data_IF_116981300482
#
_entry.id   IF_116981300482
#
_cell.length_a   1.000
_cell.length_b   1.000
_cell.length_c   1.000
_cell.angle_alpha   90.00
_cell.angle_beta   90.00
_cell.angle_gamma   90.00
#
_symmetry.space_group_name_H-M   'P 1'
#
loop_
_entity.id
_entity.type
_entity.pdbx_description
1 polymer ?
#
# COMPACT_ATOMS: atom_id res chain seq x y z
N UNK A 1 -12.77 -5.23 22.51
CA UNK A 1 -11.62 -4.50 23.39
C UNK A 1 -11.99 -3.73 23.87
N UNK A 2 -11.57 -3.46 24.74
CA UNK A 2 -11.92 -1.90 25.60
C UNK A 2 -11.40 -0.80 24.99
N UNK A 3 -12.21 0.54 24.49
CA UNK A 3 -11.72 1.42 24.31
C UNK A 3 -10.67 1.79 24.59
N UNK A 4 -9.97 1.53 25.76
CA UNK A 4 -8.45 1.77 26.31
C UNK A 4 -7.39 1.64 25.87
N UNK A 5 -7.50 0.17 26.06
CA UNK A 5 -6.78 -1.15 25.27
C UNK A 5 -6.50 -0.96 23.15
N UNK A 6 -7.86 -0.35 22.86
CA UNK A 6 -7.69 0.16 21.50
C UNK A 6 -7.08 1.44 21.44
N UNK A 7 -6.86 2.16 22.33
CA UNK A 7 -6.11 3.95 22.30
C UNK A 7 -4.91 3.43 22.35
N UNK A 8 -4.32 2.70 23.53
CA UNK A 8 -3.27 2.08 23.95
C UNK A 8 -2.06 2.17 22.64
N UNK A 9 -3.14 0.93 21.89
CA UNK A 9 -2.31 0.15 20.52
C UNK A 9 -2.18 0.85 19.52
N UNK A 10 -3.18 2.04 19.29
CA UNK A 10 -2.98 2.76 18.37
C UNK A 10 -2.27 4.11 18.54
N UNK A 11 -1.78 4.50 19.74
CA UNK A 11 -0.72 5.17 20.01
C UNK A 11 0.53 4.47 20.05
N UNK A 12 0.65 3.41 20.52
CA UNK A 12 1.87 2.33 20.04
C UNK A 12 2.04 1.96 18.85
N UNK A 13 1.39 2.37 17.71
CA UNK A 13 1.58 2.04 16.20
C UNK A 13 2.00 4.05 16.03
N UNK A 14 1.47 4.78 16.43
CA UNK A 14 2.45 6.15 16.18
C UNK A 14 3.03 6.27 15.95
N UNK A 15 3.72 6.26 17.69
CA UNK A 15 5.00 6.31 18.24
C UNK A 15 6.29 5.63 17.49
N UNK A 16 5.40 3.85 17.49
CA UNK A 16 6.78 3.17 16.41
C UNK A 16 6.91 4.38 15.29
N UNK A 17 5.81 4.67 14.93
CA UNK A 17 6.06 5.41 13.33
C UNK A 17 7.26 6.94 13.45
N UNK A 18 6.82 7.54 14.38
CA UNK A 18 7.66 8.54 14.84
C UNK A 18 8.65 8.38 15.11
N UNK A 19 8.99 7.79 16.24
CA UNK A 19 10.35 7.50 15.98
C UNK A 19 11.20 6.64 14.87
N UNK A 20 10.74 6.01 14.42
CA UNK A 20 11.81 5.63 12.88
C UNK A 20 11.51 6.93 12.20
N UNK A 21 10.83 8.05 12.03
CA UNK A 21 10.63 8.74 10.82
C UNK A 21 12.14 10.18 11.49
N UNK A 22 12.00 10.07 12.91
CA UNK A 22 13.13 10.77 13.92
C UNK A 22 14.51 10.63 13.93
N UNK A 23 14.68 9.38 13.89
CA UNK A 23 16.17 8.35 14.15
C UNK A 23 16.93 8.82 13.19
N UNK A 24 18.40 9.17 13.51
CA UNK A 24 19.32 8.76 12.90
C UNK A 24 19.91 7.61 13.40
N UNK A 25 19.95 7.21 14.53
CA UNK A 25 20.71 5.89 14.58
C UNK A 25 19.86 4.39 14.19
N UNK A 26 20.41 3.11 13.81
CA UNK A 26 19.91 1.97 13.13
C UNK A 26 19.08 1.30 14.53
N UNK A 27 19.84 0.85 15.52
CA UNK A 27 18.92 0.48 16.84
C UNK A 27 17.56 1.40 17.00
N UNK A 28 17.44 2.63 16.62
CA UNK A 28 16.24 3.25 17.55
C UNK A 28 15.28 3.13 15.84
N UNK A 29 15.52 3.10 14.85
CA UNK A 29 15.36 3.06 13.90
C UNK A 29 14.47 1.66 13.47
N UNK A 30 15.07 0.62 13.93
CA UNK A 30 14.76 -1.26 14.13
C UNK A 30 13.87 -1.29 15.36
N UNK A 31 14.01 -0.51 16.82
CA UNK A 31 13.05 -0.09 18.14
C UNK A 31 11.88 0.47 17.29
N UNK A 32 11.26 1.01 16.65
CA UNK A 32 10.73 2.11 16.34
C UNK A 32 9.36 1.21 15.42
N UNK A 33 10.39 0.42 14.42
CA UNK A 33 9.75 -0.64 13.71
C UNK A 33 8.78 -1.74 14.63
N UNK A 34 9.64 -2.68 15.31
CA UNK A 34 9.16 -3.32 16.18
C UNK A 34 8.24 -3.23 17.49
N UNK A 35 8.31 -1.71 17.59
CA UNK A 35 7.30 -1.30 18.53
C UNK A 35 5.98 -1.32 17.89
N UNK A 36 5.77 -0.90 15.86
CA UNK A 36 5.04 -1.10 15.22
C UNK A 36 4.36 -2.54 15.20
N UNK A 37 5.08 -3.22 15.16
CA UNK A 37 4.76 -5.01 14.37
C UNK A 37 4.51 -5.50 15.64
N UNK A 38 4.71 -5.26 17.41
CA UNK A 38 4.01 -5.88 18.59
C UNK A 38 2.85 -4.77 18.92
N UNK A 39 2.41 -3.62 18.33
CA UNK A 39 1.27 -3.04 18.62
C UNK A 39 -0.13 -3.19 17.63
N UNK A 40 0.40 -3.54 16.27
CA UNK A 40 -0.67 -4.17 15.46
C UNK A 40 -1.39 -5.96 15.47
N UNK A 41 -0.09 -6.69 15.71
CA UNK A 41 -0.70 -7.99 16.62
C UNK A 41 -2.18 -8.20 16.94
N UNK A 42 -2.32 -7.66 17.93
CA UNK A 42 -3.56 -7.67 18.66
C UNK A 42 -4.90 -6.97 18.19
N UNK A 43 -4.31 -5.90 17.55
CA UNK A 43 -5.42 -5.42 16.33
C UNK A 43 -5.80 -6.32 15.06
N UNK A 44 -4.98 -6.81 14.93
CA UNK A 44 -4.97 -8.63 13.55
C UNK A 44 -5.78 -9.19 14.32
N UNK A 45 -5.89 -9.87 15.41
CA UNK A 45 -5.90 -11.00 16.31
C UNK A 45 -7.60 -10.29 17.00
N UNK A 46 -7.77 -9.41 16.47
CA UNK A 46 -9.39 -8.82 17.21
C UNK A 46 -10.53 -9.89 17.88
N UNK A 47 -10.81 -10.94 16.51
CA UNK A 47 -11.64 -11.51 16.32
C UNK A 47 -11.09 -12.91 16.53
N UNK A 48 -11.15 -13.74 17.19
CA UNK A 48 -10.86 -15.39 17.79
C UNK A 48 -10.82 -16.26 16.57
N UNK A 49 -11.07 -16.23 15.58
CA UNK A 49 -11.15 -17.01 14.67
C UNK A 49 -9.96 -17.49 13.52
N UNK A 50 -10.00 -18.47 13.37
CA UNK A 50 -8.82 -19.42 12.66
C UNK A 50 -7.96 -18.57 12.02
N UNK A 51 -8.88 -17.77 10.98
CA UNK A 51 -8.44 -17.34 9.71
C UNK A 51 -7.54 -16.30 10.08
N UNK A 52 -7.83 -15.47 11.14
CA UNK A 52 -6.85 -13.71 11.72
C UNK A 52 -5.89 -14.68 12.24
N UNK A 53 -6.10 -15.64 13.38
CA UNK A 53 -4.58 -16.02 13.99
C UNK A 53 -3.66 -16.39 13.38
N UNK A 54 -4.14 -17.21 11.94
CA UNK A 54 -3.24 -17.65 10.39
C UNK A 54 -2.73 -16.75 10.03
N UNK A 55 -3.31 -15.37 9.81
CA UNK A 55 -3.15 -14.15 9.40
C UNK A 55 -1.77 -13.48 10.37
N UNK A 56 -2.10 -12.95 11.75
CA UNK A 56 -1.53 -12.88 12.96
C UNK A 56 -0.25 -13.43 12.77
N UNK A 57 -0.14 -15.03 12.59
CA UNK A 57 0.96 -15.57 12.49
C UNK A 57 1.79 -15.80 11.34
N UNK A 58 1.29 -15.45 10.39
CA UNK A 58 2.41 -15.49 9.08
C UNK A 58 2.77 -13.66 8.74
N UNK A 59 1.74 -12.62 9.24
CA UNK A 59 2.58 -11.76 9.64
C UNK A 59 3.55 -11.34 10.62
N UNK A 60 3.70 -11.58 12.18
CA UNK A 60 4.43 -11.76 12.57
C UNK A 60 5.91 -12.77 12.36
N UNK A 61 5.74 -13.32 11.72
CA UNK A 61 6.92 -14.66 10.96
C UNK A 61 7.62 -13.71 9.95
N UNK A 62 6.90 -12.97 9.15
CA UNK A 62 7.41 -12.45 8.06
C UNK A 62 8.13 -10.98 8.35
N UNK A 63 7.59 -10.20 9.78
CA UNK A 63 8.17 -9.44 9.87
C UNK A 63 9.12 -9.34 10.84
N UNK A 64 9.05 -10.45 11.93
CA UNK A 64 10.18 -10.69 13.02
C UNK A 64 11.34 -11.27 12.10
N UNK A 65 11.29 -12.26 10.87
CA UNK A 65 12.45 -12.28 10.14
C UNK A 65 13.19 -10.85 9.66
N UNK A 66 12.33 -9.93 9.16
CA UNK A 66 12.40 -9.12 8.36
C UNK A 66 13.46 -7.86 9.32
N UNK A 67 12.54 -8.20 10.83
CA UNK A 67 13.49 -6.97 11.50
C UNK A 67 15.05 -7.42 12.33
N UNK A 68 14.82 -8.96 12.33
CA UNK A 68 16.13 -9.65 12.25
C UNK A 68 17.27 -9.54 11.32
N UNK A 69 17.13 -9.69 10.30
CA UNK A 69 17.32 -8.98 8.85
C UNK A 69 18.25 -8.01 9.62
N UNK A 70 17.31 -6.84 9.55
CA UNK A 70 17.56 -5.57 9.68
C UNK A 70 19.04 -5.51 10.54
N UNK A 71 18.24 -5.90 11.99
CA UNK A 71 19.51 -5.70 12.97
C UNK A 71 20.67 -6.34 12.82
N UNK A 72 21.14 -7.60 11.91
CA UNK A 72 21.86 -7.86 11.53
C UNK A 72 22.93 -7.18 10.87
N UNK A 73 21.83 -6.79 9.45
CA UNK A 73 22.86 -6.07 8.52
C UNK A 73 23.46 -4.26 9.22
N UNK A 74 22.66 -3.96 10.53
CA UNK A 74 22.91 -2.83 10.55
C UNK A 74 24.17 -3.32 11.83
N UNK A 75 24.50 -4.08 12.65
CA UNK A 75 25.79 -4.72 13.22
C UNK A 75 26.65 -5.24 12.40
N UNK A 76 26.77 -5.77 11.40
CA UNK A 76 27.28 -5.94 10.42
C UNK A 76 27.90 -4.09 10.00
N UNK A 77 27.31 -3.45 9.42
CA UNK A 77 27.49 -2.30 8.70
C UNK A 77 28.35 -1.37 10.17
N UNK A 78 28.23 -1.39 11.36
CA UNK A 78 28.41 -1.36 12.72
C UNK A 78 30.00 -1.63 13.15
N UNK A 79 30.11 -3.05 12.62
CA UNK A 79 31.37 -3.61 12.95
C UNK A 79 32.30 -3.13 11.72
N UNK A 80 31.86 -3.29 10.46
CA UNK A 80 32.51 -2.40 9.63
C UNK A 80 33.17 -1.22 9.82
N UNK A 81 32.61 -0.49 9.94
CA UNK A 81 32.67 1.10 10.01
C UNK A 81 32.43 1.72 11.55
N UNK A 82 31.90 1.14 12.43
CA UNK A 82 32.47 1.73 13.26
C UNK A 82 31.03 2.75 14.22
N UNK A 83 30.09 2.99 13.23
CA UNK A 83 29.34 3.68 12.90
C UNK A 83 27.51 2.98 12.98
N UNK A 84 27.11 3.64 13.73
CA UNK A 84 24.95 3.47 13.70
C UNK A 84 24.50 4.56 13.20
N UNK A 85 24.79 5.55 12.10
CA UNK A 85 24.36 6.76 11.58
C UNK A 85 23.47 5.68 9.97
N UNK A 86 22.10 6.00 9.71
CA UNK A 86 21.17 5.78 8.81
C UNK A 86 21.95 5.99 7.52
N UNK A 87 22.38 7.16 7.43
CA UNK A 87 22.75 8.05 5.72
C UNK A 87 24.11 7.46 5.71
N UNK A 88 24.91 6.93 6.45
CA UNK A 88 26.57 7.01 6.10
C UNK A 88 26.41 5.16 5.87
N UNK A 89 26.08 4.40 4.75
CA UNK A 89 25.75 2.91 4.56
C UNK A 89 26.55 2.78 3.06
N UNK A 90 28.05 2.68 3.33
CA UNK A 90 28.87 2.59 1.88
C UNK A 90 28.65 0.79 1.64
N UNK A 91 28.87 0.01 2.63
CA UNK A 91 29.51 -1.45 2.26
C UNK A 91 27.99 -1.90 1.72
N UNK A 92 28.78 -2.49 0.14
CA UNK A 92 27.17 -3.35 -0.28
C UNK A 92 26.61 -4.61 0.45
N UNK A 93 27.23 -5.31 1.12
CA UNK A 93 26.84 -6.07 1.42
C UNK A 93 25.71 -6.04 2.51
N UNK A 94 26.05 -4.72 4.02
CA UNK A 94 25.01 -4.80 4.68
C UNK A 94 23.73 -3.66 3.97
N UNK A 95 24.09 -3.13 2.71
CA UNK A 95 23.06 -2.08 2.20
C UNK A 95 22.24 -2.91 1.64
N UNK A 96 22.59 -4.29 0.99
CA UNK A 96 21.83 -5.36 0.36
C UNK A 96 20.95 -5.69 0.97
N UNK A 97 21.07 -6.30 2.14
CA UNK A 97 20.47 -6.91 3.23
C UNK A 97 19.38 -6.32 3.76
N UNK A 98 19.47 -4.27 4.18
CA UNK A 98 18.79 -3.77 4.52
C UNK A 98 17.36 -3.24 3.61
N UNK A 99 18.07 -3.45 1.96
CA UNK A 99 17.21 -2.92 1.05
C UNK A 99 16.07 -4.36 1.19
N UNK A 100 16.58 -5.71 1.28
CA UNK A 100 15.68 -6.58 1.28
C UNK A 100 14.79 -7.40 2.35
N UNK A 101 15.64 -6.67 3.50
CA UNK A 101 14.82 -6.58 4.89
C UNK A 101 13.41 -5.44 5.14
N UNK A 102 13.94 -4.27 4.36
CA UNK A 102 12.57 -3.08 4.11
C UNK A 102 11.70 -3.76 3.12
N UNK A 103 12.21 -4.59 2.32
CA UNK A 103 11.61 -4.88 1.01
C UNK A 103 10.12 -6.10 1.33
N UNK A 104 10.68 -7.30 1.97
CA UNK A 104 10.07 -7.30 3.16
C UNK A 104 9.05 -7.49 3.99
N UNK A 105 9.14 -6.03 4.96
CA UNK A 105 8.55 -5.50 5.86
C UNK A 105 7.67 -4.54 4.52
N UNK A 106 7.53 -4.41 3.75
CA UNK A 106 6.82 -3.34 2.95
C UNK A 106 6.09 -4.47 2.16
N UNK A 107 6.37 -6.29 1.58
CA UNK A 107 5.40 -6.53 0.94
C UNK A 107 5.74 -6.91 -0.47
N UNK A 108 7.50 -6.64 -1.36
CA UNK A 108 7.84 -6.41 -2.26
C UNK A 108 8.18 -8.12 -3.47
N UNK A 109 7.93 -7.69 -4.16
CA UNK A 109 8.39 -9.15 -5.03
C UNK A 109 9.92 -8.97 -4.93
N UNK A 110 10.68 -10.58 -4.69
CA UNK A 110 9.61 -11.82 -4.21
C UNK A 110 9.07 -12.35 -2.93
N UNK A 111 9.24 -11.42 -1.97
CA UNK A 111 9.30 -11.75 -0.88
C UNK A 111 7.59 -11.12 -0.43
N UNK A 112 6.70 -11.34 -1.23
CA UNK A 112 5.50 -10.59 -1.20
C UNK A 112 4.37 -11.33 -0.94
N UNK A 113 4.93 -12.67 -0.58
CA UNK A 113 3.78 -14.00 -0.74
C UNK A 113 2.79 -13.59 0.58
N UNK A 114 3.46 -13.58 1.95
CA UNK A 114 2.76 -12.47 3.02
C UNK A 114 1.28 -12.27 3.06
N UNK A 115 1.63 -11.08 2.10
CA UNK A 115 0.54 -9.66 1.88
C UNK A 115 -1.14 -10.43 1.19
N UNK A 116 -1.34 -10.58 0.42
CA UNK A 116 -2.39 -11.50 -0.25
C UNK A 116 -3.17 -12.01 0.77
N UNK A 117 -2.31 -12.94 1.92
CA UNK A 117 -2.76 -14.46 2.45
C UNK A 117 -3.11 -13.00 4.07
N UNK A 118 -2.41 -12.20 4.60
CA UNK A 118 -2.77 -11.58 5.86
C UNK A 118 -4.16 -10.92 5.68
N UNK A 119 -3.73 -10.17 4.47
CA UNK A 119 -5.06 -9.20 4.14
C UNK A 119 -6.28 -9.98 3.94
N UNK A 120 -6.31 -11.09 3.56
CA UNK A 120 -7.40 -12.35 3.50
C UNK A 120 -8.01 -12.73 5.00
N UNK A 121 -7.51 -12.78 5.67
CA UNK A 121 -7.68 -12.88 7.26
C UNK A 121 -7.89 -11.92 7.96
N UNK A 122 -8.30 -10.70 7.39
CA UNK A 122 -7.65 -9.57 8.59
C UNK A 122 -9.15 -8.25 8.16
N UNK A 123 -10.09 -7.78 9.04
CA UNK A 123 -11.17 -7.06 8.81
C UNK A 123 -10.61 -5.91 7.57
N UNK A 124 -11.55 -5.30 7.15
CA UNK A 124 -11.22 -4.32 6.71
C UNK A 124 -10.47 -3.01 7.12
N UNK A 125 -10.83 -2.89 8.23
CA UNK A 125 -10.68 -1.23 8.93
C UNK A 125 -8.92 -2.35 9.62
N UNK A 126 -8.80 -3.12 9.88
CA UNK A 126 -7.49 -3.56 9.76
C UNK A 126 -6.36 -3.62 8.64
N UNK A 127 -7.10 -4.10 7.75
CA UNK A 127 -6.83 -4.15 6.20
C UNK A 127 -6.01 -2.65 5.81
N UNK A 128 -7.15 -1.75 6.14
CA UNK A 128 -6.57 -0.35 5.60
C UNK A 128 -5.29 0.14 6.24
N UNK A 129 -5.15 0.05 8.28
CA UNK A 129 -3.68 0.39 8.59
C UNK A 129 -3.03 -0.14 8.24
N UNK A 130 -2.61 -1.80 7.86
CA UNK A 130 -1.79 -2.58 7.11
C UNK A 130 -1.57 -1.66 5.89
N UNK A 131 -2.37 -1.86 5.21
CA UNK A 131 -2.13 -1.03 3.89
C UNK A 131 -1.68 0.16 3.28
N UNK A 132 -1.99 0.69 4.55
CA UNK A 132 -1.52 2.46 4.56
C UNK A 132 -0.48 2.59 5.44
N UNK A 133 -0.44 2.57 7.25
CA UNK A 133 0.18 2.89 7.51
C UNK A 133 1.46 1.81 8.09
N UNK A 134 1.13 0.90 8.18
CA UNK A 134 2.84 0.33 8.29
C UNK A 134 3.77 0.71 6.83
N UNK A 135 3.46 1.01 6.05
CA UNK A 135 3.95 1.24 4.78
C UNK A 135 4.65 2.64 5.14
N UNK A 136 5.18 3.42 5.99
CA UNK A 136 4.93 4.57 6.59
C UNK A 136 6.76 4.24 6.60
N UNK A 137 6.79 3.65 8.22
CA UNK A 137 7.70 3.93 8.44
C UNK A 137 8.74 3.13 7.87
N UNK A 138 9.24 2.00 7.44
CA UNK A 138 10.09 1.08 6.08
C UNK A 138 9.85 1.87 4.63
N UNK A 139 9.12 2.63 4.26
CA UNK A 139 9.46 3.45 3.32
C UNK A 139 10.14 4.92 3.76
N UNK A 140 9.99 5.56 5.22
CA UNK A 140 10.85 6.89 5.57
C UNK A 140 12.27 6.04 5.71
N UNK A 141 12.68 4.66 5.80
CA UNK A 141 13.64 4.07 5.99
C UNK A 141 14.53 4.30 4.53
N UNK A 142 13.55 3.84 4.05
CA UNK A 142 14.29 3.58 2.04
C UNK A 142 14.46 4.77 1.45
N UNK A 143 13.80 6.06 1.83
CA UNK A 143 13.61 7.32 1.44
C UNK A 143 15.07 7.83 2.01
N UNK A 144 15.56 7.61 3.43
CA UNK A 144 17.06 7.85 3.80
C UNK A 144 17.83 7.46 3.88
N UNK A 145 17.53 5.61 2.84
CA UNK A 145 18.51 5.11 2.67
C UNK A 145 18.99 5.83 0.81
N UNK A 146 19.88 6.22 0.64
CA UNK A 146 20.03 6.27 -1.14
C UNK A 146 21.38 5.18 -1.56
N UNK A 147 20.93 3.98 -1.77
CA UNK A 147 21.73 2.76 -2.49
C UNK A 147 22.92 3.16 -3.70
N UNK A 148 23.55 2.97 -3.60
CA UNK A 148 25.03 3.32 -4.46
C UNK A 148 24.39 2.83 -5.65
N UNK A 149 23.84 1.53 -6.06
CA UNK A 149 23.90 0.29 -6.89
C UNK A 149 21.78 0.75 -6.81
N UNK A 150 21.72 1.28 -8.27
CA UNK A 150 20.37 1.19 -8.64
C UNK A 150 19.78 -0.23 -9.24
N UNK A 151 20.97 -1.17 -9.45
CA UNK A 151 20.26 -2.76 -10.12
C UNK A 151 19.41 -3.28 -9.34
N UNK A 152 19.39 -3.29 -7.71
CA UNK A 152 18.49 -4.27 -6.73
C UNK A 152 17.33 -3.62 -6.57
N UNK A 153 17.14 -2.26 -6.58
CA UNK A 153 15.95 -0.98 -6.92
C UNK A 153 15.08 -1.47 -7.90
N UNK A 154 16.03 -1.42 -8.72
CA UNK A 154 15.12 -1.65 -10.41
C UNK A 154 14.27 -3.11 -10.75
N UNK A 155 15.14 -3.91 -10.16
CA UNK A 155 14.82 -5.68 -10.43
C UNK A 155 13.49 -5.59 -9.12
N UNK A 156 13.88 -5.32 -7.99
CA UNK A 156 12.54 -5.17 -7.23
C UNK A 156 11.36 -4.69 -7.59
N UNK A 157 11.90 -3.24 -8.34
CA UNK A 157 10.52 -2.87 -8.80
C UNK A 157 9.85 -2.90 -9.60
N UNK A 158 10.69 -3.68 -10.87
CA UNK A 158 10.34 -4.22 -12.43
C UNK A 158 9.35 -5.65 -11.43
N UNK A 159 9.85 -6.60 -10.70
CA UNK A 159 9.36 -7.58 -10.20
C UNK A 159 8.31 -7.35 -9.60
N UNK A 160 8.31 -6.26 -8.59
CA UNK A 160 6.57 -6.11 -8.22
C UNK A 160 5.47 -5.20 -8.76
N UNK A 161 5.71 -4.90 -9.83
CA UNK A 161 4.50 -4.43 -11.02
C UNK A 161 4.13 -5.77 -11.42
N UNK A 162 5.65 -6.33 -11.83
CA UNK A 162 4.89 -7.73 -13.14
C UNK A 162 3.92 -8.53 -12.01
N UNK A 163 4.56 -9.45 -10.85
CA UNK A 163 3.87 -9.79 -9.83
C UNK A 163 2.56 -9.62 -9.50
N UNK A 164 2.70 -8.07 -9.24
CA UNK A 164 1.54 -7.26 -8.69
C UNK A 164 0.19 -7.40 -9.87
N UNK A 165 0.38 -6.96 -11.08
CA UNK A 165 -0.17 -7.40 -12.10
C UNK A 165 -1.12 -8.87 -11.94
N UNK A 166 0.06 -9.53 -12.48
CA UNK A 166 -0.31 -11.55 -12.77
C UNK A 166 -1.18 -11.78 -11.39
N UNK A 167 -0.53 -11.23 -10.47
CA UNK A 167 -1.32 -12.17 -9.18
C UNK A 167 -2.87 -12.04 -8.73
N UNK A 168 -3.19 -10.49 -9.37
CA UNK A 168 -4.52 -9.60 -9.36
C UNK A 168 -5.49 -10.06 -9.95
N UNK A 169 -4.88 -11.00 -11.48
CA UNK A 169 -5.65 -11.02 -12.34
C UNK A 169 -6.25 -12.27 -11.89
N UNK A 170 -6.40 -13.15 -11.11
CA UNK A 170 -6.63 -14.17 -10.94
C UNK A 170 -7.42 -14.26 -9.25
N UNK A 171 -7.74 -13.45 -8.61
CA UNK A 171 -8.22 -12.84 -7.40
C UNK A 171 -9.88 -12.60 -7.58
N UNK A 172 -10.84 -13.35 -6.86
CA UNK A 172 -11.94 -13.10 -6.57
C UNK A 172 -12.80 -12.33 -5.33
N UNK A 173 -11.36 -12.62 -4.52
CA UNK A 173 -11.64 -11.83 -2.67
C UNK A 173 -11.14 -10.27 -3.25
N UNK A 174 -12.02 -9.44 -2.83
CA UNK A 174 -11.41 -8.18 -2.77
C UNK A 174 -10.36 -7.65 -1.77
N UNK A 175 -10.00 -8.15 -0.68
CA UNK A 175 -8.98 -7.90 0.11
C UNK A 175 -7.31 -8.48 -0.63
N UNK A 176 -7.49 -9.65 -1.64
CA UNK A 176 -6.84 -9.94 -2.38
C UNK A 176 -6.13 -9.41 -3.53
N UNK A 177 -6.85 -8.56 -3.73
CA UNK A 177 -7.11 -7.71 -5.33
C UNK A 177 -6.32 -6.56 -5.05
N UNK A 178 -6.88 -5.86 -3.80
CA UNK A 178 -6.20 -4.69 -2.82
C UNK A 178 -4.61 -4.76 -2.73
N UNK A 179 -4.35 -6.40 -2.00
CA UNK A 179 -2.83 -6.77 -1.88
C UNK A 179 -2.31 -6.72 -3.38
N UNK A 180 -2.51 -7.40 -4.26
CA UNK A 180 -1.78 -7.17 -5.75
C UNK A 180 -1.87 -5.91 -6.10
N UNK A 181 -2.82 -4.78 -6.05
CA UNK A 181 -2.81 -3.39 -6.25
C UNK A 181 -1.50 -2.55 -5.53
N UNK A 182 -1.44 -2.92 -4.11
CA UNK A 182 -0.28 -2.16 -2.49
C UNK A 182 0.96 -2.82 -3.54
N UNK A 183 1.23 -4.28 -4.32
CA UNK A 183 2.66 -4.83 -4.59
C UNK A 183 2.72 -3.84 -5.68
N UNK A 184 2.11 -4.09 -6.70
CA UNK A 184 2.10 -3.19 -7.67
C UNK A 184 2.64 -1.90 -7.83
N UNK A 185 1.61 -0.87 -6.72
CA UNK A 185 2.34 0.73 -7.01
C UNK A 185 3.46 0.63 -5.82
N UNK A 186 3.51 -0.47 -4.79
CA UNK A 186 5.16 -0.12 -4.27
C UNK A 186 6.69 -0.47 -5.05
N UNK A 187 5.74 -1.08 -6.34
CA UNK A 187 7.16 -1.49 -7.29
C UNK A 187 7.20 0.11 -8.12
N UNK A 188 5.78 0.80 -8.50
CA UNK A 188 6.25 2.25 -9.12
C UNK A 188 7.31 2.80 -8.33
N UNK A 189 6.76 3.04 -7.06
CA UNK A 189 7.42 3.72 -5.61
C UNK A 189 9.06 3.68 -6.10
N UNK A 190 9.33 2.40 -5.89
CA UNK A 190 10.97 1.75 -5.98
C UNK A 190 11.69 2.28 -6.65
N UNK A 191 10.67 2.01 -8.17
CA UNK A 191 11.51 2.52 -9.24
C UNK A 191 12.45 4.09 -9.65
N UNK A 192 11.41 4.53 -8.78
CA UNK A 192 11.67 6.37 -9.20
C UNK A 192 12.47 6.76 -7.25
N UNK A 193 12.55 5.59 -6.30
CA UNK A 193 13.21 5.93 -5.31
C UNK A 193 14.53 6.89 -5.36
N UNK A 194 15.24 6.23 -6.26
CA UNK A 194 16.66 6.78 -6.47
C UNK A 194 17.06 7.75 -6.94
N UNK A 195 16.02 8.03 -8.10
CA UNK A 195 16.21 8.88 -9.16
C UNK A 195 15.63 10.34 -8.46
N UNK A 196 14.50 10.56 -7.64
CA UNK A 196 13.74 11.17 -7.14
C UNK A 196 12.60 10.46 -5.26
N UNK A 197 13.36 11.17 -4.90
CA UNK A 197 12.58 10.77 -3.64
C UNK A 197 11.02 11.92 -3.14
N UNK A 198 11.13 13.24 -4.02
CA UNK A 198 10.12 13.58 -3.17
C UNK A 198 9.17 13.41 -4.65
N UNK A 199 8.91 12.55 -5.80
CA UNK A 199 8.29 11.66 -6.59
C UNK A 199 7.61 10.37 -5.94
N UNK A 200 8.70 9.86 -5.05
CA UNK A 200 8.42 8.47 -4.54
C UNK A 200 7.49 8.99 -3.21
N UNK A 201 7.56 10.11 -2.45
CA UNK A 201 6.67 10.19 -1.34
C UNK A 201 5.41 11.12 -2.19
N UNK A 202 5.57 11.64 -3.67
CA UNK A 202 4.14 12.43 -3.58
C UNK A 202 3.39 10.57 -4.40
N UNK A 203 3.74 9.78 -4.52
CA UNK A 203 3.32 8.54 -4.85
C UNK A 203 2.64 7.74 -4.10
N UNK A 204 3.14 8.23 -2.75
CA UNK A 204 2.88 7.31 -1.18
C UNK A 204 1.64 7.71 -1.00
N UNK A 205 1.70 9.36 -1.20
CA UNK A 205 0.77 9.87 -0.63
C UNK A 205 -0.70 9.96 -1.49
N UNK A 206 -1.10 9.84 -2.53
CA UNK A 206 -2.06 9.54 -3.71
C UNK A 206 -2.47 8.54 -4.05
N UNK A 207 -1.42 7.29 -3.26
CA UNK A 207 -1.57 5.82 -3.20
C UNK A 207 -2.45 5.61 -1.88
N UNK A 208 -2.26 6.70 -0.51
CA UNK A 208 -2.89 6.26 0.77
C UNK A 208 -4.29 7.07 0.40
N UNK A 209 -4.27 8.18 -0.57
CA UNK A 209 -5.60 8.40 -0.31
C UNK A 209 -6.44 7.72 -1.55
N UNK A 210 -6.18 7.27 -2.70
CA UNK A 210 -6.64 5.97 -3.22
C UNK A 210 -7.11 4.93 -2.69
N UNK A 211 -6.58 3.90 -1.69
CA UNK A 211 -6.08 2.96 -1.22
C UNK A 211 -7.44 2.81 0.30
N UNK A 212 -7.57 4.50 0.64
CA UNK A 212 -8.12 5.10 1.82
C UNK A 212 -9.95 5.11 1.59
N UNK A 213 -9.76 5.52 0.16
CA UNK A 213 -11.12 6.08 -0.50
C UNK A 213 -12.17 3.89 -0.36
N UNK A 214 -10.67 3.38 -1.09
CA UNK A 214 -11.26 2.22 -2.01
C UNK A 214 -11.95 1.37 -0.54
N UNK A 215 -11.13 1.18 0.68
CA UNK A 215 -11.33 0.22 1.66
C UNK A 215 -12.81 0.89 2.30
N UNK A 216 -12.93 2.61 2.37
CA UNK A 216 -14.16 3.11 3.13
C UNK A 216 -15.05 2.50 2.05
N UNK A 217 -15.26 2.39 0.80
CA UNK A 217 -15.95 2.13 0.10
C UNK A 217 -16.74 0.43 0.64
N UNK A 218 -15.95 -0.47 0.36
CA UNK A 218 -15.59 -2.09 0.90
C UNK A 218 -16.47 -2.20 2.34
N UNK A 219 -16.32 -1.11 3.08
CA UNK A 219 -16.75 -0.88 4.51
C UNK A 219 -18.09 -0.61 4.92
N UNK A 220 -18.11 0.58 4.39
CA UNK A 220 -19.51 0.52 3.66
C UNK A 220 -20.71 -0.04 3.62
N UNK A 221 -20.10 -0.98 2.16
CA UNK A 221 -21.16 -1.92 1.66
C UNK A 221 -21.06 -3.77 2.22
N UNK A 222 -20.01 -3.64 3.16
CA UNK A 222 -19.86 -4.29 3.76
C UNK A 222 -19.49 -5.80 2.77
N UNK A 223 -18.41 -5.54 1.75
CA UNK A 223 -18.58 -6.06 0.52
C UNK A 223 -16.99 -6.81 0.40
N UNK A 224 -16.97 -8.15 0.29
CA UNK A 224 -15.19 -8.40 0.69
C UNK A 224 -15.12 -9.64 -0.71
N UNK A 225 -16.37 -10.23 -1.43
CA UNK A 225 -16.21 -10.40 -2.72
C UNK A 225 -17.00 -9.64 -3.90
N UNK A 226 -16.09 -9.60 -4.92
CA UNK A 226 -16.95 -9.60 -6.13
C UNK A 226 -18.35 -9.64 -6.63
N UNK A 227 -19.06 -10.53 -6.17
CA UNK A 227 -20.44 -10.63 -6.15
C UNK A 227 -21.04 -9.86 -5.11
N UNK A 228 -20.50 -9.76 -4.02
CA UNK A 228 -21.20 -9.01 -2.37
C UNK A 228 -20.76 -7.42 -3.33
N UNK A 229 -20.18 -7.16 -3.85
CA UNK A 229 -20.04 -5.60 -4.48
C UNK A 229 -21.22 -5.39 -5.85
N UNK A 230 -21.32 -6.39 -6.53
CA UNK A 230 -21.87 -6.24 -7.81
C UNK A 230 -23.27 -5.91 -7.22
N UNK A 231 -23.54 -6.72 -5.93
CA UNK A 231 -25.19 -6.41 -5.43
C UNK A 231 -25.12 -4.86 -4.77
N UNK A 232 -24.21 -4.83 -4.53
CA UNK A 232 -24.10 -2.92 -4.33
C UNK A 232 -25.23 -1.74 -4.51
N UNK A 233 -25.31 -1.98 -5.97
CA UNK A 233 -25.92 -0.99 -6.74
C UNK A 233 -27.14 -0.84 -6.31
N UNK A 234 -28.40 -1.70 -5.60
CA UNK A 234 -29.64 -1.44 -5.36
C UNK A 234 -29.64 -0.75 -3.72
N UNK A 235 -28.53 -0.88 -3.05
CA UNK A 235 -28.48 -0.07 -1.69
C UNK A 235 -27.96 1.40 -1.38
N UNK A 236 -27.15 1.33 -2.48
CA UNK A 236 -26.14 2.90 -2.36
C UNK A 236 -26.07 3.42 -4.07
N UNK A 237 -26.83 3.42 -5.35
CA UNK A 237 -26.60 3.74 -6.40
C UNK A 237 -25.60 4.70 -6.47
N UNK A 238 -25.54 6.14 -5.28
CA UNK A 238 -24.82 7.24 -5.72
C UNK A 238 -23.41 6.73 -5.36
N UNK A 239 -22.73 5.85 -4.46
CA UNK A 239 -22.02 5.08 -4.03
C UNK A 239 -21.37 4.11 -5.37
N UNK A 240 -22.40 3.26 -5.53
CA UNK A 240 -21.91 2.47 -6.76
C UNK A 240 -21.27 3.63 -8.53
N UNK A 241 -21.85 4.17 -8.38
CA UNK A 241 -21.66 5.13 -9.63
C UNK A 241 -20.40 6.44 -9.62
N UNK A 242 -19.67 6.35 -8.32
CA UNK A 242 -18.16 7.01 -8.38
C UNK A 242 -17.19 5.46 -7.88
N UNK A 243 -17.94 4.37 -7.71
CA UNK A 243 -16.95 3.47 -7.05
C UNK A 243 -15.62 3.00 -8.66
N UNK A 244 -16.26 2.86 -9.90
CA UNK A 244 -15.85 2.73 -10.77
C UNK A 244 -14.53 3.90 -10.97
N UNK A 245 -14.74 5.16 -11.04
CA UNK A 245 -13.97 6.25 -11.15
C UNK A 245 -12.56 5.76 -9.98
N UNK A 246 -12.65 5.55 -8.53
CA UNK A 246 -12.19 5.90 -7.96
C UNK A 246 -10.67 4.06 -8.18
N UNK A 247 -11.39 2.90 -8.64
CA UNK A 247 -10.90 1.96 -9.35
C UNK A 247 -10.17 2.45 -10.47
N UNK A 248 -10.72 2.97 -11.02
CA UNK A 248 -9.58 3.39 -12.48
C UNK A 248 -8.59 4.32 -12.06
N UNK A 249 -8.95 5.34 -11.49
CA UNK A 249 -8.06 6.28 -10.57
C UNK A 249 -6.85 5.27 -10.06
N UNK A 250 -6.99 4.06 -9.09
CA UNK A 250 -6.14 3.26 -8.63
C UNK A 250 -5.20 2.52 -10.20
N UNK A 251 -6.05 2.18 -11.22
CA UNK A 251 -5.42 1.95 -12.46
C UNK A 251 -4.57 2.87 -12.89
N UNK A 252 -4.87 4.09 -13.02
CA UNK A 252 -3.86 5.52 -13.59
C UNK A 252 -4.27 5.75 -15.21
N UNK A 253 -5.60 5.62 -15.14
CA UNK A 253 -6.49 6.19 -16.53
C UNK A 253 -5.96 7.93 -16.23
N UNK A 254 -5.94 8.69 -17.27
CA UNK A 254 -6.05 9.95 -17.73
C UNK A 254 -7.51 9.93 -17.56
N UNK A 255 -8.47 10.79 -16.98
CA UNK A 255 -8.13 12.24 -16.47
C UNK A 255 -7.95 12.11 -15.30
N UNK A 256 -8.09 10.91 -14.46
CA UNK A 256 -7.88 10.73 -13.29
C UNK A 256 -6.54 10.55 -12.38
N UNK A 257 -6.47 11.36 -10.90
CA UNK A 257 -5.27 11.66 -10.35
C UNK A 257 -4.24 10.71 -10.38
N UNK A 258 -4.69 9.23 -10.18
CA UNK A 258 -3.71 7.86 -9.75
C UNK A 258 -2.69 7.84 -11.05
N UNK A 259 -3.01 8.94 -12.72
CA UNK A 259 -2.50 8.92 -13.52
C UNK A 259 -0.92 9.77 -13.74
N UNK A 260 -1.37 11.17 -12.65
CA UNK A 260 -0.18 11.55 -12.48
C UNK A 260 0.97 10.90 -12.10
N UNK A 261 1.12 10.54 -11.07
CA UNK A 261 2.68 9.67 -10.21
C UNK A 261 2.82 8.51 -11.60
N UNK A 262 2.26 8.09 -12.34
CA UNK A 262 2.48 7.16 -12.94
C UNK A 262 3.12 7.54 -14.26
N UNK A 263 2.74 8.99 -14.46
CA UNK A 263 3.04 9.81 -16.03
C UNK A 263 4.81 10.31 -15.64
N UNK A 264 4.84 11.23 -14.32
CA UNK A 264 6.07 11.90 -13.83
C UNK A 264 7.04 10.79 -13.62
N UNK A 265 6.79 9.40 -12.99
CA UNK A 265 8.02 8.19 -12.74
C UNK A 265 8.21 8.12 -14.19
N UNK A 266 7.48 7.93 -15.37
CA UNK A 266 7.88 7.77 -16.73
C UNK A 266 8.80 8.56 -17.48
N UNK A 267 8.46 9.79 -17.25
CA UNK A 267 9.26 10.83 -17.49
C UNK A 267 10.36 10.93 -16.52
N UNK A 268 11.09 10.67 -15.57
CA UNK A 268 11.85 10.80 -14.69
C UNK A 268 12.68 9.22 -15.76
N UNK A 269 12.29 8.22 -15.63
CA UNK A 269 13.17 6.99 -16.35
C UNK A 269 13.60 7.32 -17.40
N UNK A 270 12.56 8.18 -18.42
CA UNK A 270 13.24 8.08 -19.28
C UNK A 270 14.34 9.77 -19.64
N UNK A 271 14.56 10.14 -19.11
CA UNK A 271 15.48 11.29 -18.73
C UNK A 271 16.77 10.76 -17.93
N UNK A 272 16.59 10.11 -17.49
CA UNK A 272 17.79 8.89 -16.91
C UNK A 272 18.60 7.89 -18.10
N UNK A 273 17.59 7.81 -19.13
CA UNK A 273 18.23 6.69 -19.79
C UNK A 273 17.37 5.41 -20.30
N UNK A 274 16.58 5.03 -18.76
CA UNK A 274 16.12 3.80 -18.58
C UNK A 274 14.80 3.65 -19.75
N UNK A 275 14.54 4.21 -20.86
CA UNK A 275 13.66 3.62 -21.96
C UNK A 275 12.94 2.26 -21.76
N UNK A 276 13.85 1.11 -21.70
CA UNK A 276 13.09 -0.24 -21.55
C UNK A 276 12.37 -0.10 -20.11
N UNK A 277 13.36 -0.18 -19.38
CA UNK A 277 12.06 -0.46 -17.51
C UNK A 277 11.01 0.45 -17.70
N UNK A 278 11.04 1.79 -18.11
CA UNK A 278 9.44 2.64 -18.51
C UNK A 278 8.83 1.63 -19.25
N UNK A 279 8.91 1.47 -20.49
CA UNK A 279 7.90 0.66 -21.13
C UNK A 279 7.15 -0.91 -20.51
N UNK A 280 8.54 -1.58 -20.16
CA UNK A 280 8.24 -2.67 -19.29
C UNK A 280 6.88 -2.37 -18.09
N UNK A 281 7.48 -1.32 -17.10
CA UNK A 281 6.17 -0.83 -16.19
C UNK A 281 4.98 -0.38 -16.65
N UNK A 282 5.21 0.42 -18.01
CA UNK A 282 3.64 1.09 -18.44
C UNK A 282 3.23 -0.33 -18.70
N UNK A 283 4.10 -1.35 -19.34
CA UNK A 283 2.94 -2.64 -19.71
C UNK A 283 2.73 -3.34 -18.89
N UNK A 284 3.02 -4.03 -17.62
CA UNK A 284 2.72 -3.78 -16.37
C UNK A 284 1.59 -3.31 -15.75
N UNK A 285 1.67 -1.86 -15.68
CA UNK A 285 0.41 -0.90 -15.32
C UNK A 285 -0.94 -1.28 -16.53
N UNK A 286 -1.38 -1.91 -17.28
CA UNK A 286 -1.77 -2.35 -18.33
C UNK A 286 -2.50 -3.26 -17.46
N UNK A 287 -1.81 -4.62 -17.29
CA UNK A 287 -2.61 -5.74 -16.39
C UNK A 287 -3.17 -5.33 -15.07
N UNK A 288 -2.42 -4.43 -14.22
CA UNK A 288 -3.03 -4.18 -13.04
C UNK A 288 -4.61 -3.49 -13.25
N UNK A 289 -4.63 -2.31 -14.72
CA UNK A 289 -5.87 -1.95 -14.68
C UNK A 289 -7.13 -2.84 -15.44
N UNK A 290 -6.79 -4.01 -15.81
CA UNK A 290 -7.64 -4.91 -16.41
C UNK A 290 -8.61 -5.68 -15.23
N UNK A 291 -8.02 -5.43 -13.87
CA UNK A 291 -8.81 -6.64 -12.82
C UNK A 291 -9.46 -5.53 -12.26
N UNK A 292 -9.09 -3.76 -12.59
CA UNK A 292 -9.72 -2.78 -11.97
C UNK A 292 -11.11 -2.43 -12.65
N UNK A 293 -10.85 -2.66 -14.09
CA UNK A 293 -12.10 -2.67 -15.54
C UNK A 293 -12.92 -3.69 -15.04
N UNK A 294 -12.46 -4.93 -14.61
CA UNK A 294 -13.33 -6.06 -14.41
C UNK A 294 -14.25 -6.02 -13.32
N UNK A 295 -13.99 -5.53 -12.00
CA UNK A 295 -14.45 -4.74 -11.25
C UNK A 295 -15.73 -3.79 -11.29
N UNK A 296 -15.10 -3.06 -12.14
CA UNK A 296 -16.24 -1.53 -12.38
C UNK A 296 -17.38 -2.29 -13.30
N UNK A 297 -16.87 -3.40 -14.04
CA UNK A 297 -17.76 -4.24 -15.18
C UNK A 297 -18.85 -5.02 -14.03
N UNK A 298 -18.28 -5.32 -13.58
CA UNK A 298 -19.37 -6.29 -12.12
C UNK A 298 -20.51 -5.81 -11.61
N UNK A 299 -19.64 -4.39 -11.05
CA UNK A 299 -20.57 -3.71 -10.40
C UNK A 299 -21.40 -2.62 -10.79
N UNK A 300 -21.26 -2.01 -11.93
CA UNK A 300 -21.98 -0.67 -12.23
C UNK A 300 -22.24 -0.72 -14.22
N UNK A 301 -21.20 -1.28 -14.97
CA UNK A 301 -21.64 -0.92 -16.16
C UNK A 301 -22.17 -2.59 -16.72
N UNK A 302 -22.68 -3.80 -15.40
CA UNK A 302 -23.90 -4.83 -15.69
C UNK A 302 -24.51 -4.71 -14.54
N UNK A 303 -25.73 -5.09 -14.10
CA UNK A 303 -26.48 -5.05 -13.43
C UNK A 303 -27.10 -6.57 -12.78
N UNK A 304 -26.42 -7.45 -12.19
CA UNK A 304 -26.23 -8.30 -11.54
C UNK A 304 -27.51 -8.66 -10.81
N UNK A 305 -27.95 -9.85 -10.68
CA UNK A 305 -29.24 -10.37 -9.73
C UNK A 305 -28.76 -9.92 -8.55
N UNK A 306 -30.25 -9.52 -7.85
CA UNK A 306 -29.90 -9.25 -6.43
C UNK A 306 -30.92 -10.07 -6.17
N UNK A 307 -31.22 -10.42 -3.97
CA UNK A 307 -31.82 -10.83 -3.67
C UNK A 307 -32.72 -10.63 -3.10
N UNK A 308 -33.75 -10.92 -2.80
CA UNK A 308 -34.99 -10.73 -2.03
C UNK A 308 -34.91 -9.87 -0.83
N UNK A 309 -33.91 -10.22 -0.17
CA UNK A 309 -33.69 -9.72 1.32
C UNK A 309 -32.93 -8.65 1.22
N UNK A 310 -32.32 -7.93 -0.20
CA UNK A 310 -31.42 -7.15 -0.35
C UNK A 310 -32.80 -5.98 -0.69
N UNK A 311 -33.81 -5.83 -0.59
CA UNK A 311 -34.77 -4.94 -0.09
C UNK A 311 -35.06 -4.04 1.02
N UNK A 312 -34.87 -4.69 2.30
CA UNK A 312 -35.39 -3.70 3.52
C UNK A 312 -34.16 -2.93 3.52
N UNK A 313 -32.77 -2.51 3.06
CA UNK A 313 -32.08 -1.46 3.79
C UNK A 313 -32.62 -0.43 3.49
N UNK A 314 -33.49 -0.13 1.93
CA UNK A 314 -34.06 1.03 1.38
C UNK A 314 -34.17 2.22 2.27
N UNK A 315 -35.05 1.35 3.20
CA UNK A 315 -35.78 1.80 4.74
C UNK A 315 -35.17 2.53 5.55
N UNK A 316 -33.57 1.85 5.77
CA UNK A 316 -32.72 2.27 6.80
C UNK A 316 -31.60 3.24 6.52
N UNK A 317 -31.51 4.60 7.08
CA UNK A 317 -30.14 5.16 7.37
C UNK A 317 -29.36 4.59 7.64
N UNK A 318 -27.84 4.44 6.91
CA UNK A 318 -26.35 4.01 7.37
C UNK A 318 -26.26 5.28 8.46
N UNK A 319 -25.59 5.07 9.45
CA UNK A 319 -25.10 5.47 10.85
C UNK A 319 -23.51 5.88 10.52
N UNK A 320 -22.90 5.46 9.18
CA UNK A 320 -21.71 5.63 9.41
C UNK A 320 -21.09 6.65 9.04
N UNK A 321 -20.35 7.62 9.39
CA UNK A 321 -19.91 8.65 8.72
C UNK A 321 -19.28 8.84 7.22
N UNK A 322 -19.69 9.39 6.73
CA UNK A 322 -19.47 9.65 5.35
C UNK A 322 -18.56 10.60 4.91
N UNK A 323 -18.22 11.79 5.70
CA UNK A 323 -17.52 12.90 5.29
C UNK A 323 -15.93 12.31 4.79
N UNK A 324 -15.30 11.73 5.47
CA UNK A 324 -13.84 11.14 5.55
C UNK A 324 -14.28 10.10 3.61
N UNK A 325 -14.97 9.60 3.40
CA UNK A 325 -14.82 8.96 2.06
C UNK A 325 -15.16 10.05 1.22
N UNK A 326 -16.33 10.68 1.49
CA UNK A 326 -16.37 12.06 0.75
C UNK A 326 -15.26 12.94 -0.11
N UNK A 327 -14.18 13.49 0.91
CA UNK A 327 -13.11 13.91 0.88
C UNK A 327 -12.09 12.83 0.08
N UNK A 328 -12.11 12.16 0.41
CA UNK A 328 -11.19 11.02 -0.13
C UNK A 328 -11.33 10.79 -1.81
N UNK A 329 -12.61 10.76 -1.59
CA UNK A 329 -13.38 9.99 -3.29
C UNK A 329 -13.09 11.55 -3.97
N UNK A 330 -13.12 12.74 -3.55
CA UNK A 330 -13.43 14.10 -4.02
C UNK A 330 -11.73 13.95 -4.65
N UNK A 331 -10.55 13.91 -3.63
CA UNK A 331 -9.08 14.12 -3.73
C UNK A 331 -8.59 12.70 -4.69
N UNK A 332 -9.46 11.61 -4.92
CA UNK A 332 -8.45 10.95 -5.97
C UNK A 332 -9.45 11.00 -7.51
N UNK A 333 -10.18 12.05 -7.58
CA UNK A 333 -10.93 12.35 -8.78
C UNK A 333 -10.10 13.79 -9.49
N UNK A 334 -10.25 15.11 -8.48
CA UNK A 334 -10.30 15.98 -9.02
C UNK A 334 -8.74 16.60 -9.11
N UNK A 335 -7.34 15.98 -8.59
CA UNK A 335 -6.33 16.62 -8.01
C UNK A 335 -5.50 16.95 -9.41
N UNK A 336 -5.64 16.30 -10.44
CA UNK A 336 -5.03 16.31 -11.65
C UNK A 336 -4.19 17.38 -12.55
N UNK A 337 -5.56 18.27 -12.51
CA UNK A 337 -5.30 20.43 -12.29
C UNK A 337 -4.57 20.74 -11.76
N UNK A 338 -4.09 19.80 -10.22
CA UNK A 338 -3.31 21.38 -9.71
C UNK A 338 -1.68 20.45 -9.61
N UNK A 339 -1.73 19.35 -10.80
CA UNK A 339 -0.50 19.14 -11.31
C UNK A 339 0.63 19.96 -11.03
N UNK A 340 0.96 21.05 -11.54
CA UNK A 340 1.77 22.30 -11.46
C UNK A 340 2.33 22.34 -10.80
N UNK A 341 0.80 22.88 -9.55
CA UNK A 341 1.42 23.50 -8.17
C UNK A 341 2.17 22.32 -7.22
N UNK A 342 1.33 20.97 -7.29
CA UNK A 342 1.67 19.96 -6.63
C UNK A 342 3.67 20.25 -7.02
N UNK A 343 3.84 20.12 -8.37
CA UNK A 343 5.21 19.69 -8.71
C UNK A 343 6.11 21.07 -8.11
N UNK A 344 5.39 22.32 -8.21
CA UNK A 344 6.17 23.44 -7.76
C UNK A 344 6.42 23.29 -6.15
N UNK A 345 5.58 22.43 -5.43
CA UNK A 345 6.27 22.45 -3.93
C UNK A 345 7.10 21.28 -3.73
N UNK A 346 7.02 20.07 -4.96
CA UNK A 346 7.73 19.12 -4.23
C UNK A 346 9.04 19.06 -4.52
N UNK A 347 9.83 20.10 -5.94
CA UNK A 347 10.90 20.25 -6.57
C UNK A 347 11.30 21.81 -5.76
N UNK A 348 11.94 21.78 -4.11
CA UNK A 348 12.44 22.76 -4.03
C UNK A 348 13.47 23.60 -4.38
#
# INVERSE_FOLDING_TARGET
>A
MNPYILGTLLLGLGLGTTLTLTSSHWLLAWMGLEMSTLSIIPLMAQRSHPRAVEATTKYFLAQATAAAMLLFASTTNAWLTGQWEIQQMSHPLPLTLIVLALALKVGLAPVHTWLPEVLQGLDLTTGLILSTWQKLAPFALLLQLQPADSTVLITLGVASTLVGGWGGLNQTQLRKVLAYSSIAHLGWMILVLQFSPALTLLTLLTYFVMTFSTFLVFKLNNATSINALATAWTKAPAMTCLTPLVLLSLGGLPPLTGFMPKWLILQELTKQGLAITATLAALTALLSLYFYLRLSYAMTLTMSPNNLAGTPPWRLQSLQTSLPLAVTTTSTLALLPLLPAITAISNP
#
